data_IF_362230554291
#
_entry.id   IF_362230554291
#
_cell.length_a   1.000
_cell.length_b   1.000
_cell.length_c   1.000
_cell.angle_alpha   90.00
_cell.angle_beta   90.00
_cell.angle_gamma   90.00
#
_symmetry.space_group_name_H-M   'P 1'
#
loop_
_entity.id
_entity.type
_entity.pdbx_description
1 polymer ?
#
# COMPACT_ATOMS: atom_id res chain seq x y z
N UNK A 1 -23.56 -16.17 -65.20
CA UNK A 1 -23.41 -17.39 -65.14
C UNK A 1 -21.79 -16.94 -64.43
N UNK A 2 -22.34 -16.74 -63.40
CA UNK A 2 -20.92 -16.64 -62.33
C UNK A 2 -19.71 -16.99 -62.15
N UNK A 3 -18.46 -16.79 -62.83
CA UNK A 3 -16.65 -17.30 -63.04
C UNK A 3 -16.36 -17.17 -61.79
N UNK A 4 -16.73 -18.74 -61.21
CA UNK A 4 -15.89 -19.16 -59.83
C UNK A 4 -14.42 -19.32 -60.05
N UNK A 5 -14.24 -19.30 -61.53
CA UNK A 5 -12.13 -19.53 -61.30
C UNK A 5 -11.80 -18.31 -60.49
N UNK A 6 -12.14 -17.16 -60.92
CA UNK A 6 -11.37 -15.49 -61.21
C UNK A 6 -11.84 -15.32 -59.13
N UNK A 7 -12.64 -16.41 -58.53
CA UNK A 7 -12.67 -16.30 -56.75
C UNK A 7 -11.43 -16.71 -56.27
N UNK A 8 -11.05 -18.19 -57.02
CA UNK A 8 -10.32 -19.08 -56.50
C UNK A 8 -8.96 -18.31 -56.64
N UNK A 9 -8.59 -17.34 -57.65
CA UNK A 9 -7.56 -17.18 -57.39
C UNK A 9 -6.95 -15.87 -56.82
N UNK A 10 -8.04 -14.68 -56.47
CA UNK A 10 -8.40 -13.87 -55.67
C UNK A 10 -7.82 -14.54 -54.02
N UNK A 11 -8.60 -15.52 -53.76
CA UNK A 11 -8.69 -16.25 -52.13
C UNK A 11 -7.13 -16.74 -52.02
N UNK A 12 -6.30 -17.54 -53.02
CA UNK A 12 -5.09 -17.83 -53.10
C UNK A 12 -3.60 -16.97 -53.16
N UNK A 13 -4.13 -15.10 -53.66
CA UNK A 13 -3.35 -14.50 -53.85
C UNK A 13 -3.22 -13.77 -52.55
N UNK A 14 -4.85 -14.04 -51.50
CA UNK A 14 -4.54 -13.17 -50.22
C UNK A 14 -3.81 -14.10 -49.38
N UNK A 15 -4.10 -15.45 -49.13
CA UNK A 15 -3.60 -16.93 -48.62
C UNK A 15 -1.63 -16.29 -48.60
N UNK A 16 -1.21 -16.03 -49.73
CA UNK A 16 0.18 -15.91 -50.42
C UNK A 16 0.76 -14.41 -49.35
N UNK A 17 0.19 -13.63 -49.45
CA UNK A 17 0.30 -12.37 -48.76
C UNK A 17 0.23 -12.19 -47.17
N UNK A 18 -0.61 -12.87 -46.60
CA UNK A 18 -0.98 -13.03 -45.50
C UNK A 18 0.22 -13.96 -44.79
N UNK A 19 0.76 -14.67 -45.55
CA UNK A 19 1.74 -16.14 -45.04
C UNK A 19 2.78 -15.16 -45.37
N UNK A 20 3.49 -14.29 -46.51
CA UNK A 20 4.32 -13.29 -46.77
C UNK A 20 4.27 -12.11 -45.09
N UNK A 21 3.33 -11.66 -44.78
CA UNK A 21 3.40 -10.84 -43.95
C UNK A 21 3.46 -11.39 -42.54
N UNK A 22 2.85 -12.58 -42.36
CA UNK A 22 3.02 -13.22 -41.23
C UNK A 22 4.92 -14.00 -41.28
N UNK A 23 5.47 -14.04 -41.88
CA UNK A 23 7.00 -14.60 -42.23
C UNK A 23 7.49 -13.46 -42.14
N UNK A 24 7.38 -12.07 -42.55
CA UNK A 24 8.45 -11.17 -42.17
C UNK A 24 8.29 -10.59 -40.82
N UNK A 25 6.99 -10.65 -40.19
CA UNK A 25 6.85 -10.52 -39.08
C UNK A 25 7.45 -11.22 -38.09
N UNK A 26 7.26 -12.84 -38.33
CA UNK A 26 8.11 -14.01 -37.56
C UNK A 26 9.72 -13.81 -37.55
N UNK A 27 10.12 -13.31 -38.92
CA UNK A 27 11.31 -12.85 -39.23
C UNK A 27 11.84 -12.10 -38.47
N UNK A 28 11.28 -10.52 -38.19
CA UNK A 28 11.31 -9.34 -37.59
C UNK A 28 11.64 -10.04 -36.07
N UNK A 29 10.64 -10.77 -35.53
CA UNK A 29 10.42 -11.28 -34.08
C UNK A 29 11.90 -11.90 -33.98
N UNK A 30 11.64 -12.76 -34.50
CA UNK A 30 12.96 -13.87 -34.79
C UNK A 30 14.78 -12.93 -35.14
N UNK A 31 14.62 -12.05 -35.54
CA UNK A 31 16.09 -11.26 -35.60
C UNK A 31 15.75 -10.17 -33.88
N UNK A 32 15.03 -10.11 -33.47
CA UNK A 32 14.61 -9.59 -31.93
C UNK A 32 15.09 -10.31 -31.28
N UNK A 33 14.77 -10.98 -30.93
CA UNK A 33 15.37 -12.04 -30.19
C UNK A 33 16.27 -13.08 -30.46
N UNK A 34 17.54 -12.75 -31.45
CA UNK A 34 18.81 -13.28 -31.66
C UNK A 34 19.96 -12.45 -30.93
N UNK A 35 19.51 -11.37 -30.89
CA UNK A 35 20.27 -10.04 -30.29
C UNK A 35 20.12 -9.61 -28.71
N UNK A 36 18.92 -10.52 -28.14
CA UNK A 36 18.89 -10.03 -26.88
C UNK A 36 20.10 -10.87 -25.84
N UNK A 37 21.20 -9.96 -25.22
CA UNK A 37 22.44 -10.70 -24.53
C UNK A 37 21.88 -11.09 -23.14
N UNK A 38 21.82 -12.43 -22.63
CA UNK A 38 21.17 -12.64 -21.71
C UNK A 38 21.76 -12.33 -20.68
N UNK A 39 22.83 -10.99 -20.71
CA UNK A 39 23.11 -10.60 -19.19
C UNK A 39 21.94 -9.39 -19.00
N UNK A 40 21.75 -9.51 -17.65
CA UNK A 40 20.84 -8.71 -17.13
C UNK A 40 21.44 -7.39 -17.67
N UNK A 41 20.45 -6.16 -18.23
CA UNK A 41 21.14 -4.75 -18.32
C UNK A 41 21.27 -4.27 -16.73
N UNK A 42 22.11 -2.85 -16.78
CA UNK A 42 22.51 -2.36 -15.75
C UNK A 42 21.43 -1.15 -15.75
N UNK A 43 21.01 -0.26 -14.74
CA UNK A 43 19.70 0.58 -15.02
C UNK A 43 20.36 1.83 -15.54
N UNK A 44 21.68 2.09 -15.94
CA UNK A 44 22.42 2.74 -16.62
C UNK A 44 22.45 2.62 -18.10
N UNK A 45 22.05 1.49 -18.66
CA UNK A 45 21.59 0.90 -19.41
C UNK A 45 20.67 0.51 -20.23
N UNK A 46 19.78 1.05 -19.67
CA UNK A 46 18.52 1.16 -19.95
C UNK A 46 17.54 2.71 -21.09
N UNK A 47 17.69 2.40 -22.36
CA UNK A 47 17.21 3.60 -23.13
C UNK A 47 16.38 4.52 -22.23
N UNK A 48 16.39 5.92 -22.48
CA UNK A 48 15.68 6.92 -21.78
C UNK A 48 13.94 6.51 -22.22
N UNK A 49 14.14 6.53 -23.65
CA UNK A 49 12.87 6.68 -23.47
C UNK A 49 11.86 4.72 -23.49
N UNK A 50 12.40 4.49 -22.85
CA UNK A 50 12.18 2.91 -21.66
C UNK A 50 11.96 3.52 -20.21
N UNK A 51 11.94 4.60 -19.71
CA UNK A 51 12.57 5.35 -18.28
C UNK A 51 11.23 6.08 -18.25
N UNK A 52 10.27 6.27 -16.74
CA UNK A 52 9.44 7.21 -16.80
C UNK A 52 10.72 8.69 -16.64
N UNK A 53 10.05 9.76 -16.47
CA UNK A 53 10.29 10.79 -16.71
C UNK A 53 10.06 12.01 -15.44
N UNK A 54 11.14 11.41 -14.59
CA UNK A 54 11.19 12.43 -13.02
C UNK A 54 11.26 14.27 -13.45
N UNK A 55 11.42 14.37 -14.68
CA UNK A 55 11.89 15.77 -14.45
C UNK A 55 10.13 16.85 -14.52
N UNK A 56 9.81 15.91 -14.41
CA UNK A 56 7.83 16.58 -14.19
C UNK A 56 8.00 16.87 -12.74
N UNK A 57 8.55 16.25 -11.58
CA UNK A 57 8.44 16.49 -10.36
C UNK A 57 9.61 17.62 -10.29
N UNK A 58 10.81 17.15 -10.08
CA UNK A 58 12.24 18.07 -10.23
C UNK A 58 12.66 18.08 -11.24
N UNK A 59 13.57 19.30 -11.61
CA UNK A 59 14.42 18.68 -13.27
C UNK A 59 15.70 18.42 -12.94
N UNK A 60 16.13 18.28 -11.92
CA UNK A 60 17.40 18.03 -11.61
C UNK A 60 17.22 17.45 -9.83
N UNK A 61 18.32 16.80 -9.50
CA UNK A 61 18.75 17.01 -8.14
C UNK A 61 18.94 18.12 -7.59
N UNK A 62 19.80 19.10 -7.98
CA UNK A 62 19.79 20.02 -7.44
C UNK A 62 18.60 20.88 -7.23
N UNK A 63 17.93 20.85 -7.41
CA UNK A 63 15.97 21.39 -7.38
C UNK A 63 15.01 20.43 -6.29
N UNK A 64 15.56 19.37 -6.45
CA UNK A 64 15.37 18.84 -5.31
C UNK A 64 16.29 19.24 -3.91
N UNK A 65 17.54 19.63 -4.00
CA UNK A 65 18.13 19.75 -2.49
C UNK A 65 17.89 21.18 -2.03
N UNK A 66 17.21 22.15 -3.01
CA UNK A 66 17.12 23.47 -2.44
C UNK A 66 15.49 23.17 -2.13
N UNK A 67 14.70 22.60 -2.80
CA UNK A 67 13.62 22.36 -2.08
C UNK A 67 13.62 21.70 -0.71
N UNK A 68 14.65 21.17 -0.84
CA UNK A 68 14.19 20.25 0.70
C UNK A 68 15.00 20.83 1.83
N UNK A 69 16.36 21.66 1.52
CA UNK A 69 16.24 22.24 2.61
C UNK A 69 15.62 23.29 2.66
N UNK A 70 14.73 24.17 2.22
CA UNK A 70 14.01 25.19 2.22
C UNK A 70 12.66 24.65 2.87
N UNK A 71 12.09 23.60 2.41
CA UNK A 71 11.14 23.07 3.33
C UNK A 71 11.69 22.61 4.80
N UNK A 72 12.41 22.25 4.96
CA UNK A 72 13.25 21.39 6.19
C UNK A 72 13.44 22.98 6.88
N UNK A 73 13.27 23.91 6.56
CA UNK A 73 13.04 24.74 7.15
C UNK A 73 12.21 26.03 7.53
N UNK A 74 10.89 25.21 6.94
CA UNK A 74 9.24 25.77 7.17
C UNK A 74 8.81 25.11 8.18
N UNK A 75 9.12 23.92 8.09
CA UNK A 75 7.96 23.23 9.11
C UNK A 75 7.83 23.40 10.19
N UNK A 76 8.77 23.82 11.25
CA UNK A 76 8.86 24.51 12.68
C UNK A 76 7.49 25.81 12.66
N UNK A 77 7.23 26.42 11.68
CA UNK A 77 6.24 27.61 11.80
C UNK A 77 4.73 26.87 11.88
N UNK A 78 4.95 25.64 11.74
CA UNK A 78 3.72 24.63 11.91
C UNK A 78 3.51 24.79 13.74
N UNK A 79 4.20 24.66 14.18
CA UNK A 79 4.23 24.43 15.60
C UNK A 79 3.52 26.24 16.00
N UNK A 80 3.69 26.96 15.21
CA UNK A 80 3.40 28.50 16.14
C UNK A 80 1.91 28.67 16.45
N UNK A 81 0.94 27.62 15.41
CA UNK A 81 -0.18 27.54 15.86
C UNK A 81 -0.51 26.87 16.99
N UNK A 82 0.12 25.94 17.44
CA UNK A 82 -0.33 24.67 18.87
C UNK A 82 -1.08 25.34 19.40
N UNK A 83 -2.05 25.29 20.22
CA UNK A 83 -3.21 25.70 21.13
C UNK A 83 -3.94 26.78 20.83
N UNK A 84 -4.02 27.12 19.92
CA UNK A 84 -4.61 28.48 19.28
C UNK A 84 -5.49 28.19 18.32
N UNK A 85 -6.43 27.10 17.93
CA UNK A 85 -6.75 26.29 16.39
C UNK A 85 -8.06 26.48 17.05
N UNK A 86 -8.71 26.26 18.12
CA UNK A 86 -9.89 27.15 18.64
C UNK A 86 -10.45 28.70 19.03
N UNK A 87 -8.94 29.61 18.51
CA UNK A 87 -8.89 30.58 18.80
C UNK A 87 -10.04 31.55 17.71
N UNK A 88 -10.22 31.14 16.38
CA UNK A 88 -10.89 31.76 15.25
C UNK A 88 -10.72 30.87 14.20
N UNK A 89 -12.55 30.77 13.42
CA UNK A 89 -11.84 30.61 11.50
C UNK A 89 -11.00 30.97 11.20
N UNK A 90 -10.49 32.08 11.27
CA UNK A 90 -9.25 32.62 10.74
C UNK A 90 -7.59 31.85 11.10
N UNK A 91 -7.32 31.43 12.01
CA UNK A 91 -6.12 31.14 12.48
C UNK A 91 -6.38 29.57 12.06
N UNK A 92 -7.48 28.97 12.54
CA UNK A 92 -7.78 27.37 11.92
C UNK A 92 -7.43 27.61 10.29
N UNK A 93 -8.00 28.33 9.96
CA UNK A 93 -7.90 28.44 8.13
C UNK A 93 -6.12 28.22 7.81
N UNK A 94 -5.52 29.21 8.22
CA UNK A 94 -3.94 29.69 8.05
C UNK A 94 -3.33 28.51 8.74
N UNK A 95 -3.56 27.82 9.29
CA UNK A 95 -2.70 26.42 9.81
C UNK A 95 -3.02 25.42 8.79
N UNK A 96 -4.61 25.05 8.80
CA UNK A 96 -4.74 24.19 7.37
C UNK A 96 -4.42 24.14 5.85
N UNK A 97 -4.07 25.76 5.85
CA UNK A 97 -3.38 26.31 4.13
C UNK A 97 -1.60 26.13 4.42
N UNK A 98 -1.44 26.47 5.45
CA UNK A 98 0.05 25.66 5.79
C UNK A 98 0.81 24.43 5.88
N UNK A 99 -0.06 23.80 6.62
CA UNK A 99 0.18 22.15 6.48
C UNK A 99 -0.40 21.82 5.52
N UNK A 100 -1.04 22.05 4.73
CA UNK A 100 -1.25 21.52 3.22
C UNK A 100 -0.43 22.32 2.37
N UNK A 101 0.06 23.36 2.18
CA UNK A 101 1.18 23.69 1.48
C UNK A 101 2.62 22.63 1.76
N UNK A 102 2.52 22.60 3.16
CA UNK A 102 4.19 22.53 3.25
C UNK A 102 4.13 20.82 3.14
N UNK A 103 2.56 19.92 3.21
CA UNK A 103 2.76 18.92 2.82
C UNK A 103 2.62 18.12 1.75
N UNK A 104 2.43 18.86 0.57
CA UNK A 104 2.16 18.65 -0.52
C UNK A 104 4.00 19.00 -0.92
N UNK A 105 4.55 19.65 -0.99
CA UNK A 105 6.55 19.79 -0.84
C UNK A 105 6.82 19.15 -0.43
N UNK A 106 6.42 17.97 0.84
CA UNK A 106 7.64 17.36 1.59
C UNK A 106 6.98 15.80 0.56
N UNK A 107 6.02 15.97 0.42
CA UNK A 107 5.63 14.53 -0.36
C UNK A 107 6.21 14.06 -1.66
N UNK A 108 6.00 15.56 -2.31
CA UNK A 108 6.73 15.89 -3.54
C UNK A 108 8.07 15.63 -3.53
N UNK A 109 8.78 15.71 -2.50
CA UNK A 109 10.26 15.59 -2.33
C UNK A 109 10.18 13.83 -1.91
N UNK A 110 9.69 13.50 -0.90
CA UNK A 110 9.50 12.18 -0.93
C UNK A 110 9.23 11.11 -2.15
N UNK A 111 8.54 11.73 -3.12
CA UNK A 111 8.17 10.57 -4.34
C UNK A 111 9.19 10.41 -5.18
N UNK A 112 9.60 11.94 -5.74
CA UNK A 112 11.28 12.17 -5.96
C UNK A 112 12.43 11.33 -6.09
N UNK A 113 12.97 11.14 -4.97
CA UNK A 113 13.64 10.64 -3.93
C UNK A 113 13.29 8.96 -4.02
N UNK A 114 11.92 8.45 -3.69
CA UNK A 114 12.05 7.02 -3.65
C UNK A 114 11.52 6.83 -5.11
N UNK A 115 11.34 7.07 -6.25
CA UNK A 115 11.22 6.86 -7.42
C UNK A 115 13.04 6.23 -7.88
N UNK A 116 13.87 7.33 -7.60
CA UNK A 116 15.10 7.18 -7.63
C UNK A 116 15.67 6.61 -7.47
N UNK A 117 15.19 5.92 -6.50
CA UNK A 117 16.07 4.81 -5.56
C UNK A 117 15.37 3.57 -5.68
N UNK A 118 13.82 3.45 -6.29
CA UNK A 118 13.23 2.48 -7.30
C UNK A 118 14.15 1.85 -8.55
N UNK A 119 14.71 3.32 -8.99
CA UNK A 119 15.75 2.69 -10.45
C UNK A 119 16.62 1.80 -10.06
N UNK A 120 17.36 2.26 -9.17
CA UNK A 120 18.38 0.74 -9.18
C UNK A 120 18.86 1.17 -7.44
N UNK A 121 18.13 -0.06 -6.87
CA UNK A 121 17.95 -0.02 -5.54
C UNK A 121 19.61 -0.27 -5.00
N UNK A 122 20.21 -0.80 -5.83
CA UNK A 122 22.27 -1.04 -5.77
C UNK A 122 23.32 0.23 -5.14
N UNK A 123 22.10 1.41 -6.15
CA UNK A 123 22.52 3.33 -6.13
C UNK A 123 22.81 3.64 -4.64
N UNK A 124 23.75 4.12 -4.15
CA UNK A 124 23.93 4.28 -2.84
C UNK A 124 23.29 5.46 -2.92
N UNK A 125 24.10 6.69 -3.54
CA UNK A 125 23.52 8.13 -4.05
C UNK A 125 21.77 8.29 -3.53
N UNK A 126 21.08 7.69 -4.61
CA UNK A 126 19.52 7.33 -4.44
C UNK A 126 19.03 7.10 -3.30
N UNK A 127 19.89 5.66 -2.59
CA UNK A 127 19.27 5.59 -1.29
C UNK A 127 19.28 6.89 -0.29
N UNK A 128 20.56 7.10 -0.06
CA UNK A 128 20.53 8.18 0.41
C UNK A 128 19.67 8.97 0.43
N UNK A 129 19.22 9.45 -0.56
CA UNK A 129 18.50 10.68 -0.87
C UNK A 129 16.91 9.75 -0.88
N UNK A 130 16.88 9.36 -1.01
CA UNK A 130 15.22 8.73 -0.42
C UNK A 130 15.36 8.62 1.40
N UNK A 131 16.31 8.20 2.25
CA UNK A 131 16.68 7.99 3.63
C UNK A 131 16.33 9.66 4.12
N UNK A 132 16.46 10.60 3.26
CA UNK A 132 16.62 11.89 3.75
C UNK A 132 14.98 12.18 3.32
N UNK A 133 14.35 12.37 2.37
CA UNK A 133 12.92 12.01 2.17
C UNK A 133 11.85 11.59 2.97
N UNK A 134 12.37 10.53 3.49
CA UNK A 134 12.14 9.43 4.45
C UNK A 134 11.65 10.58 5.99
N UNK A 135 12.85 10.87 6.61
CA UNK A 135 13.11 11.62 7.69
C UNK A 135 12.58 12.82 7.50
N UNK A 136 12.36 13.69 6.30
CA UNK A 136 11.56 14.75 6.25
C UNK A 136 10.58 14.46 6.37
N UNK A 137 9.40 13.44 5.88
CA UNK A 137 8.22 12.92 5.85
C UNK A 137 8.26 12.92 7.75
N UNK A 138 8.80 12.01 8.74
CA UNK A 138 8.63 11.78 9.92
C UNK A 138 8.87 13.01 10.64
N UNK A 139 9.37 14.20 10.04
CA UNK A 139 10.07 15.60 11.02
C UNK A 139 8.14 16.74 10.65
N UNK A 140 7.73 16.12 9.26
CA UNK A 140 6.79 17.04 9.18
C UNK A 140 5.44 16.22 10.07
N UNK A 141 5.41 14.96 9.81
CA UNK A 141 4.40 14.23 10.67
C UNK A 141 4.23 14.62 11.83
N UNK A 142 5.37 14.48 12.81
CA UNK A 142 5.45 15.18 14.06
C UNK A 142 5.06 16.63 14.29
N UNK A 143 5.78 16.88 13.41
CA UNK A 143 4.91 19.02 13.68
C UNK A 143 3.42 18.91 13.62
N UNK A 144 2.45 17.86 12.79
CA UNK A 144 1.43 18.04 12.71
C UNK A 144 0.64 17.12 13.67
N UNK A 145 1.33 16.44 14.34
CA UNK A 145 0.49 15.33 15.03
C UNK A 145 -0.77 15.43 16.43
N UNK A 146 0.02 17.08 16.74
CA UNK A 146 -0.54 17.55 17.65
C UNK A 146 -2.31 18.53 17.25
N UNK A 147 -2.38 18.57 15.95
CA UNK A 147 -3.54 19.67 15.46
C UNK A 147 -4.96 18.67 15.58
N UNK A 148 -4.77 17.52 14.90
CA UNK A 148 -5.74 16.86 15.16
C UNK A 148 -6.71 16.71 16.44
N UNK A 149 -5.74 16.48 17.66
CA UNK A 149 -6.39 16.31 18.58
C UNK A 149 -7.10 17.18 19.21
N UNK A 150 -6.22 18.90 19.07
CA UNK A 150 -6.55 19.95 19.12
C UNK A 150 -7.85 20.22 18.24
N UNK A 151 -8.04 20.00 17.12
CA UNK A 151 -9.06 20.50 16.29
C UNK A 151 -10.43 19.54 16.81
N UNK A 152 -10.22 18.45 17.56
CA UNK A 152 -11.03 17.13 18.10
C UNK A 152 -11.75 18.18 19.00
N UNK A 153 -11.33 19.03 19.69
CA UNK A 153 -11.65 19.48 20.92
C UNK A 153 -12.78 20.94 20.91
N UNK A 154 -12.92 21.29 19.38
CA UNK A 154 -13.34 22.15 18.48
C UNK A 154 -15.06 21.84 19.15
N UNK A 155 -15.99 22.43 19.65
CA UNK A 155 -17.42 22.43 19.89
C UNK A 155 -17.48 21.71 19.12
N UNK A 156 -18.85 20.77 18.15
CA UNK A 156 -19.32 20.76 17.44
C UNK A 156 -20.22 22.26 16.87
N UNK A 157 -20.83 23.29 17.84
CA UNK A 157 -21.44 24.30 17.51
C UNK A 157 -20.10 25.17 17.17
N UNK A 158 -19.24 25.75 18.03
CA UNK A 158 -17.91 26.39 17.25
C UNK A 158 -17.83 26.21 15.50
N UNK A 159 -17.55 24.35 15.56
CA UNK A 159 -17.17 24.54 13.87
C UNK A 159 -18.61 24.61 12.54
N UNK A 160 -19.80 24.48 13.43
CA UNK A 160 -20.44 24.86 12.66
C UNK A 160 -20.64 26.42 12.22
N UNK A 161 -20.52 26.96 13.32
CA UNK A 161 -20.05 28.72 12.76
C UNK A 161 -18.74 28.91 11.84
N UNK A 162 -17.93 28.63 12.66
CA UNK A 162 -15.98 28.26 11.40
C UNK A 162 -16.58 28.01 9.90
N UNK A 163 -17.47 26.62 9.81
CA UNK A 163 -17.42 26.19 8.45
C UNK A 163 -18.64 27.48 7.87
N UNK A 164 -19.54 28.22 8.80
CA UNK A 164 -20.40 29.33 8.07
C UNK A 164 -19.91 30.41 7.64
N UNK A 165 -19.23 30.50 8.24
CA UNK A 165 -18.06 32.15 7.73
C UNK A 165 -16.97 32.36 7.21
N UNK A 166 -16.14 31.28 7.13
CA UNK A 166 -15.31 31.14 6.19
C UNK A 166 -14.99 30.14 5.29
N UNK A 167 -15.12 30.66 3.97
CA UNK A 167 -14.85 29.72 2.91
C UNK A 167 -13.87 28.84 2.61
N UNK A 168 -12.46 29.19 3.23
CA UNK A 168 -11.67 28.42 3.08
C UNK A 168 -11.96 27.19 4.08
N UNK A 169 -12.19 26.88 5.58
CA UNK A 169 -13.00 26.31 6.08
C UNK A 169 -13.98 25.26 5.33
N UNK A 170 -15.06 26.10 5.14
CA UNK A 170 -15.75 25.20 4.46
C UNK A 170 -15.59 23.94 3.03
N UNK A 171 -14.30 24.35 2.14
CA UNK A 171 -13.89 23.74 1.39
C UNK A 171 -13.33 22.53 1.40
N UNK A 172 -12.61 22.59 3.35
CA UNK A 172 -12.20 21.32 4.02
C UNK A 172 -12.89 20.88 4.81
N UNK A 173 -14.46 20.58 5.18
CA UNK A 173 -15.44 20.54 5.11
C UNK A 173 -15.44 18.96 5.54
N UNK A 174 -15.04 18.00 4.84
CA UNK A 174 -15.44 16.84 4.88
C UNK A 174 -14.13 16.24 5.95
N UNK A 175 -12.50 16.63 5.62
CA UNK A 175 -11.87 16.48 6.84
C UNK A 175 -11.95 17.14 7.64
N UNK A 176 -12.18 17.98 8.23
CA UNK A 176 -12.66 18.39 9.92
C UNK A 176 -13.95 17.69 10.41
N UNK A 177 -15.04 17.10 9.59
CA UNK A 177 -16.34 16.40 9.90
C UNK A 177 -15.41 15.15 10.56
N UNK A 178 -14.98 14.20 9.79
CA UNK A 178 -13.98 13.18 9.81
C UNK A 178 -13.48 13.30 11.15
N UNK A 179 -12.50 14.41 11.95
CA UNK A 179 -11.83 14.69 12.67
C UNK A 179 -12.95 14.56 13.82
N UNK A 180 -13.87 15.36 13.77
CA UNK A 180 -14.69 15.36 14.61
C UNK A 180 -15.93 13.99 14.73
N UNK A 181 -16.02 13.53 13.97
CA UNK A 181 -16.40 12.02 13.71
C UNK A 181 -15.51 11.02 14.82
N UNK A 182 -14.39 11.27 14.76
CA UNK A 182 -13.27 10.07 15.67
C UNK A 182 -13.67 10.73 16.95
N UNK A 183 -13.76 11.96 17.06
CA UNK A 183 -13.39 12.65 18.73
C UNK A 183 -13.56 11.75 19.71
N UNK A 184 -15.49 11.62 19.52
CA UNK A 184 -15.92 10.64 21.03
C UNK A 184 -14.95 9.34 20.87
N UNK A 185 -14.25 8.89 19.95
CA UNK A 185 -13.42 7.09 19.95
C UNK A 185 -12.03 7.75 20.47
N UNK A 186 -11.50 8.80 20.92
CA UNK A 186 -10.65 8.89 21.28
C UNK A 186 -10.62 8.84 22.78
N UNK A 187 -9.41 8.37 23.75
CA UNK A 187 -9.38 8.01 24.75
C UNK A 187 -8.36 9.15 25.27
N UNK A 188 -8.27 9.86 26.67
CA UNK A 188 -7.85 10.66 27.90
C UNK A 188 -6.27 10.55 27.11
N UNK A 189 -4.91 11.57 26.68
CA UNK A 189 -3.49 11.18 26.24
C UNK A 189 -3.12 10.12 27.08
N UNK A 190 -3.25 10.63 28.35
CA UNK A 190 -3.10 9.10 29.20
C UNK A 190 -3.06 7.95 28.91
N UNK A 191 -4.60 7.34 28.64
CA UNK A 191 -5.18 6.45 28.23
C UNK A 191 -4.69 5.90 26.92
N UNK A 192 -4.64 6.84 25.97
CA UNK A 192 -4.03 6.37 24.43
C UNK A 192 -2.40 6.12 24.75
N UNK A 193 -1.61 6.58 25.71
CA UNK A 193 0.00 6.66 26.02
C UNK A 193 0.35 5.12 26.40
N UNK A 194 -1.29 4.68 27.14
CA UNK A 194 -0.85 3.39 28.26
C UNK A 194 -0.80 2.50 26.53
N UNK A 195 -2.41 2.38 25.51
CA UNK A 195 -2.24 1.73 24.86
C UNK A 195 -1.16 1.80 23.66
N UNK A 196 -0.64 2.97 23.39
CA UNK A 196 0.50 2.97 22.57
C UNK A 196 1.68 2.28 22.79
N UNK A 197 2.09 2.10 24.34
CA UNK A 197 2.86 1.53 24.65
C UNK A 197 2.99 0.00 25.23
N UNK A 198 1.13 -0.30 25.10
CA UNK A 198 1.18 -1.98 25.15
C UNK A 198 1.23 -2.60 23.60
N UNK A 199 1.41 -1.27 22.49
CA UNK A 199 0.95 -1.84 21.44
C UNK A 199 1.79 -3.43 21.04
N UNK A 200 3.29 -3.72 20.95
CA UNK A 200 4.04 -4.83 21.21
C UNK A 200 3.47 -6.20 21.41
N UNK A 201 2.91 -5.51 23.11
CA UNK A 201 2.07 -6.62 23.32
C UNK A 201 1.13 -7.32 22.95
N UNK A 202 -0.16 -6.32 22.23
CA UNK A 202 -0.85 -6.41 21.31
C UNK A 202 -0.57 -7.20 20.25
N UNK A 203 0.29 -7.27 19.85
CA UNK A 203 0.80 -7.65 18.40
C UNK A 203 1.61 -8.85 18.90
N UNK A 204 1.64 -9.26 19.83
CA UNK A 204 2.46 -10.44 20.10
C UNK A 204 1.82 -12.11 19.64
N UNK A 205 0.26 -11.88 19.29
CA UNK A 205 -0.14 -12.83 18.76
C UNK A 205 0.25 -13.23 17.43
N UNK A 206 0.42 -11.84 16.58
CA UNK A 206 0.73 -12.32 15.24
C UNK A 206 2.17 -12.78 14.90
N UNK A 207 3.24 -12.29 16.21
CA UNK A 207 4.18 -12.32 15.75
C UNK A 207 4.27 -13.55 15.89
N UNK A 208 3.82 -14.67 17.05
CA UNK A 208 3.85 -15.87 17.10
C UNK A 208 3.35 -16.93 16.19
N UNK A 209 2.39 -16.92 15.65
CA UNK A 209 1.85 -17.09 14.36
C UNK A 209 2.86 -16.96 13.07
N UNK A 210 3.33 -16.48 13.14
CA UNK A 210 4.15 -15.48 11.58
C UNK A 210 5.56 -16.47 12.00
N UNK A 211 5.76 -16.68 13.44
CA UNK A 211 7.14 -17.47 13.52
C UNK A 211 6.95 -18.80 13.22
N UNK A 212 5.90 -19.62 14.09
CA UNK A 212 5.37 -20.88 13.75
C UNK A 212 5.25 -21.06 12.47
N UNK A 213 4.30 -19.92 11.66
CA UNK A 213 4.01 -20.73 10.12
C UNK A 213 5.08 -20.45 8.90
N UNK A 214 6.03 -19.77 9.25
CA UNK A 214 7.15 -19.40 8.33
C UNK A 214 8.53 -20.46 8.59
N UNK A 215 8.77 -20.42 9.63
CA UNK A 215 10.45 -20.64 10.19
C UNK A 215 9.89 -22.16 10.83
N UNK A 216 9.42 -22.68 11.23
CA UNK A 216 9.00 -23.73 12.65
C UNK A 216 8.40 -24.72 12.04
N UNK A 217 7.07 -24.28 11.41
CA UNK A 217 6.75 -25.38 10.92
C UNK A 217 7.01 -26.46 9.39
N UNK A 218 7.43 -27.69 9.82
CA UNK A 218 8.03 -28.23 8.41
C UNK A 218 7.05 -29.28 7.97
N UNK A 219 6.94 -29.62 6.57
CA UNK A 219 6.22 -30.07 6.21
C UNK A 219 6.40 -31.48 5.83
N UNK A 220 5.93 -32.59 5.00
CA UNK A 220 6.24 -33.90 4.95
C UNK A 220 6.47 -33.34 3.16
N UNK A 221 7.67 -34.40 2.79
CA UNK A 221 8.14 -34.27 1.05
C UNK A 221 6.90 -35.17 0.73
N UNK A 222 7.09 -34.71 -0.77
CA UNK A 222 5.33 -35.37 -1.91
C UNK A 222 6.81 -36.18 -2.75
N UNK A 223 6.13 -36.61 -3.24
CA UNK A 223 6.84 -37.10 -5.08
C UNK A 223 6.19 -35.83 -5.98
N UNK A 224 7.15 -35.18 -6.26
CA UNK A 224 6.86 -34.69 -7.77
C UNK A 224 6.10 -35.12 -9.17
N UNK A 225 5.87 -34.39 -10.10
CA UNK A 225 5.12 -34.84 -11.56
C UNK A 225 6.48 -36.35 -11.98
N UNK A 226 7.90 -36.33 -11.86
CA UNK A 226 8.67 -36.91 -12.41
C UNK A 226 8.87 -38.30 -11.33
N UNK A 227 8.37 -38.33 -10.28
CA UNK A 227 7.86 -39.10 -8.92
C UNK A 227 9.29 -38.96 -8.35
N UNK A 228 9.97 -37.79 -8.02
CA UNK A 228 10.91 -37.78 -7.29
C UNK A 228 10.69 -36.93 -6.09
N UNK A 229 11.73 -37.28 -4.88
CA UNK A 229 11.26 -37.02 -3.48
C UNK A 229 11.29 -35.27 -3.70
N UNK A 230 10.35 -34.35 -3.48
CA UNK A 230 10.14 -32.99 -3.30
C UNK A 230 9.51 -32.29 -1.95
N UNK A 231 10.65 -31.65 -1.40
CA UNK A 231 10.32 -30.99 -0.32
C UNK A 231 8.70 -29.53 -0.26
N UNK A 232 7.63 -30.10 0.51
CA UNK A 232 6.46 -29.09 0.35
C UNK A 232 7.00 -27.97 1.23
N UNK A 233 6.73 -26.61 0.77
CA UNK A 233 7.09 -25.41 1.58
C UNK A 233 6.10 -24.50 0.99
N UNK A 234 5.93 -23.69 1.66
CA UNK A 234 4.75 -22.52 1.21
C UNK A 234 4.86 -21.83 -0.52
N UNK A 235 5.95 -21.49 -0.40
CA UNK A 235 6.34 -21.15 -2.01
C UNK A 235 6.63 -22.24 -3.33
N UNK A 236 6.15 -23.10 -2.61
CA UNK A 236 6.33 -24.12 -3.33
C UNK A 236 4.88 -25.61 -3.62
N UNK A 237 3.83 -24.79 -2.95
CA UNK A 237 2.94 -25.39 -2.27
C UNK A 237 1.55 -24.99 -3.79
N UNK A 238 1.81 -23.54 -4.39
CA UNK A 238 1.00 -23.47 -5.17
C UNK A 238 1.19 -23.98 -6.53
N UNK A 239 2.55 -24.04 -6.85
CA UNK A 239 3.09 -24.95 -8.01
C UNK A 239 2.58 -26.23 -7.94
N UNK A 240 2.63 -27.12 -6.71
CA UNK A 240 2.23 -28.11 -6.89
C UNK A 240 0.77 -28.38 -6.43
N UNK A 241 -0.31 -27.36 -6.30
CA UNK A 241 -1.64 -27.22 -6.77
C UNK A 241 -1.80 -26.94 -8.34
N UNK A 242 -1.08 -26.60 -8.66
CA UNK A 242 -1.57 -26.12 -10.59
C UNK A 242 -0.63 -27.46 -11.24
N UNK A 243 -0.30 -28.19 -10.48
CA UNK A 243 0.44 -29.75 -11.30
C UNK A 243 -1.03 -30.58 -12.18
N UNK A 244 -0.39 -30.68 -12.75
CA UNK A 244 -1.55 -31.46 -13.97
C UNK A 244 -1.69 -33.14 -13.35
N UNK A 245 -0.63 -33.50 -12.68
CA UNK A 245 -0.96 -34.75 -12.22
C UNK A 245 -1.77 -34.76 -10.88
N UNK A 246 -2.65 -35.10 -10.57
CA UNK A 246 -3.95 -35.04 -9.49
C UNK A 246 -3.24 -35.73 -7.81
N UNK A 247 -2.18 -36.45 -8.30
CA UNK A 247 -2.12 -37.09 -7.18
C UNK A 247 -0.67 -36.13 -6.42
N UNK A 248 -0.25 -35.50 -7.41
CA UNK A 248 0.51 -34.23 -6.82
C UNK A 248 0.11 -33.45 -6.08
N UNK A 249 -1.42 -33.04 -6.52
CA UNK A 249 -1.99 -31.51 -5.71
C UNK A 249 -2.87 -32.24 -4.63
N UNK A 250 -3.16 -33.90 -4.61
CA UNK A 250 -3.69 -34.24 -3.27
C UNK A 250 -2.68 -33.98 -2.44
N UNK A 251 -1.57 -34.79 -2.68
CA UNK A 251 -0.48 -35.44 -1.54
C UNK A 251 0.15 -34.28 -1.49
N UNK A 252 -0.12 -32.52 -1.66
CA UNK A 252 0.55 -31.52 -1.22
C UNK A 252 -0.51 -30.58 -0.52
N UNK A 253 -2.01 -31.24 -0.67
CA UNK A 253 -3.00 -30.84 -0.05
C UNK A 253 -3.12 -31.21 1.30
N UNK A 254 -3.19 -32.30 1.61
CA UNK A 254 -3.20 -33.51 2.50
C UNK A 254 -2.02 -33.10 3.42
N UNK A 255 -0.62 -33.31 2.83
CA UNK A 255 0.56 -32.89 4.10
C UNK A 255 0.83 -31.42 4.63
N UNK A 256 0.11 -30.80 3.39
CA UNK A 256 -0.06 -29.12 4.27
C UNK A 256 -1.13 -28.99 5.46
N UNK A 257 -1.87 -29.64 5.25
CA UNK A 257 -3.14 -29.59 5.96
C UNK A 257 -3.14 -30.23 7.42
N UNK A 258 -2.27 -31.48 7.12
CA UNK A 258 -1.65 -32.37 8.38
C UNK A 258 -1.43 -31.68 9.60
N UNK A 259 -0.23 -30.87 8.98
CA UNK A 259 0.79 -30.25 10.02
C UNK A 259 -0.13 -29.06 10.57
N UNK A 260 -0.88 -28.71 9.67
CA UNK A 260 -1.89 -27.34 9.99
C UNK A 260 -2.99 -27.80 11.43
N UNK A 261 -3.72 -29.19 10.80
CA UNK A 261 -4.24 -29.92 12.35
C UNK A 261 -3.55 -30.11 13.37
N UNK A 262 -2.22 -30.93 13.33
CA UNK A 262 -1.61 -30.78 14.20
C UNK A 262 -1.23 -29.83 15.29
N UNK A 263 -1.00 -28.81 14.60
CA UNK A 263 -1.08 -27.51 14.94
C UNK A 263 -2.54 -26.27 15.46
N UNK A 264 -3.67 -27.31 15.24
CA UNK A 264 -5.07 -26.40 14.98
C UNK A 264 -4.87 -26.11 16.50
N UNK A 265 -4.68 -26.17 17.83
CA UNK A 265 -5.05 -25.31 19.14
C UNK A 265 -4.03 -24.37 19.19
N UNK A 266 -2.93 -24.69 18.66
CA UNK A 266 -1.94 -23.67 18.83
C UNK A 266 -2.47 -22.45 17.79
N UNK A 267 -2.74 -22.45 16.40
CA UNK A 267 -3.51 -21.37 15.39
C UNK A 267 -5.05 -21.16 16.11
N UNK A 268 -5.57 -22.10 16.82
CA UNK A 268 -6.62 -21.19 17.77
C UNK A 268 -6.20 -20.26 18.55
N UNK A 269 -5.49 -20.34 19.17
CA UNK A 269 -4.30 -19.45 20.46
C UNK A 269 -4.76 -18.03 19.76
N UNK A 270 -3.44 -18.04 19.17
CA UNK A 270 -3.10 -16.77 18.09
C UNK A 270 -4.01 -16.33 17.97
N UNK A 271 -4.69 -16.77 16.48
CA UNK A 271 -6.22 -15.83 16.68
C UNK A 271 -7.05 -15.89 17.41
N UNK A 272 -7.35 -16.25 18.23
CA UNK A 272 -8.39 -15.82 19.57
C UNK A 272 -7.69 -14.78 20.17
N UNK A 273 -5.82 -14.94 20.34
CA UNK A 273 -5.22 -13.24 20.91
C UNK A 273 -5.79 -12.24 20.27
N UNK A 274 -5.29 -12.49 18.73
CA UNK A 274 -5.77 -11.10 17.84
C UNK A 274 -7.37 -10.48 17.82
N UNK A 275 -7.96 -11.67 18.19
CA UNK A 275 -9.49 -11.08 17.97
C UNK A 275 -10.13 -10.23 19.18
N UNK A 276 -9.31 -11.12 19.91
CA UNK A 276 -9.26 -10.38 21.71
C UNK A 276 -9.06 -9.12 22.13
N UNK A 277 -7.61 -8.79 21.05
CA UNK A 277 -6.84 -7.72 20.87
C UNK A 277 -7.95 -6.64 19.89
N UNK A 278 -8.78 -7.06 19.04
CA UNK A 278 -9.22 -6.17 18.59
C UNK A 278 -10.47 -5.90 18.93
N UNK A 279 -11.34 -6.46 19.91
CA UNK A 279 -12.53 -6.35 20.55
C UNK A 279 -12.17 -5.92 21.25
N UNK A 280 -11.01 -5.57 22.50
CA UNK A 280 -10.25 -5.00 23.34
C UNK A 280 -10.31 -3.43 22.82
N UNK A 281 -9.83 -3.11 21.90
CA UNK A 281 -9.49 -1.55 21.37
C UNK A 281 -10.83 -1.08 20.68
N UNK A 282 -11.97 -1.62 20.23
CA UNK A 282 -13.24 -1.59 19.65
C UNK A 282 -14.01 -1.11 21.39
N UNK A 283 -13.76 -1.69 22.14
CA UNK A 283 -14.73 -1.90 23.20
C UNK A 283 -14.05 -0.34 23.60
N UNK A 284 -13.00 -0.63 24.07
CA UNK A 284 -11.78 0.79 24.94
C UNK A 284 -12.40 2.14 24.42
N UNK A 285 -12.43 1.82 22.93
CA UNK A 285 -12.50 3.31 22.24
C UNK A 285 -14.50 3.53 22.44
N UNK A 286 -15.22 2.96 22.81
CA UNK A 286 -16.68 3.04 22.63
C UNK A 286 -17.20 2.58 21.16
N UNK A 287 -16.99 1.37 20.41
CA UNK A 287 -17.44 0.83 19.52
C UNK A 287 -18.40 -0.04 20.35
N UNK A 288 -19.21 -0.63 19.13
CA UNK A 288 -20.30 -1.63 19.55
C UNK A 288 -19.68 -3.12 19.25
N UNK A 289 -18.34 -2.93 18.32
CA UNK A 289 -17.66 -4.09 18.15
C UNK A 289 -16.44 -4.02 17.16
N UNK A 290 -15.72 -5.05 16.97
CA UNK A 290 -14.22 -4.76 16.20
C UNK A 290 -14.62 -4.78 14.47
N UNK A 291 -15.71 -5.02 14.64
CA UNK A 291 -16.27 -4.62 12.79
C UNK A 291 -16.52 -3.23 12.54
N UNK A 292 -17.25 -2.81 13.36
CA UNK A 292 -17.95 -1.29 14.05
C UNK A 292 -16.30 -0.69 13.46
N UNK A 293 -15.57 -0.44 14.41
CA UNK A 293 -14.60 0.33 14.57
C UNK A 293 -13.77 0.10 13.56
N UNK A 294 -13.31 -0.96 12.98
CA UNK A 294 -12.55 -1.15 11.76
C UNK A 294 -13.27 -0.25 10.14
N UNK A 295 -14.47 -0.93 10.31
CA UNK A 295 -15.42 0.10 8.86
C UNK A 295 -15.63 1.60 9.18
N UNK A 296 -15.87 2.02 10.36
CA UNK A 296 -15.86 3.74 10.53
C UNK A 296 -14.49 4.29 10.43
N UNK A 297 -13.07 3.53 10.27
CA UNK A 297 -12.23 4.58 9.98
C UNK A 297 -12.56 5.41 8.40
N UNK A 298 -12.94 4.22 7.96
CA UNK A 298 -13.33 4.79 5.98
C UNK A 298 -15.23 4.91 6.14
N UNK A 299 -15.93 5.48 6.98
CA UNK A 299 -17.05 5.93 7.33
C UNK A 299 -17.91 4.93 6.28
N UNK A 300 -17.86 3.64 6.32
CA UNK A 300 -18.70 2.48 5.60
C UNK A 300 -19.64 1.90 6.99
N UNK A 301 -20.85 1.78 6.62
CA UNK A 301 -21.88 1.37 7.18
C UNK A 301 -21.76 -0.35 7.56
N UNK A 302 -21.98 -0.71 8.10
CA UNK A 302 -22.37 -2.17 8.63
C UNK A 302 -22.86 -2.98 7.71
N UNK A 303 -24.10 -2.07 7.19
CA UNK A 303 -24.77 -2.79 6.42
C UNK A 303 -24.32 -3.02 4.85
N UNK A 304 -23.26 -2.15 4.73
CA UNK A 304 -22.83 -2.89 3.59
C UNK A 304 -21.69 -4.28 3.41
N UNK A 305 -20.84 -4.43 4.84
CA UNK A 305 -20.83 -6.31 5.18
C UNK A 305 -21.61 -6.66 4.99
N UNK A 306 -22.67 -6.31 6.11
CA UNK A 306 -23.58 -7.55 5.23
C UNK A 306 -24.38 -7.87 4.66
N UNK A 307 -24.66 -7.28 3.39
CA UNK A 307 -25.28 -7.13 2.15
C UNK A 307 -24.13 -7.98 1.79
N UNK A 308 -22.43 -7.86 1.51
CA UNK A 308 -21.71 -8.30 0.56
C UNK A 308 -21.77 -10.20 1.13
N UNK A 309 -21.66 -10.20 2.29
CA UNK A 309 -22.16 -11.39 3.33
C UNK A 309 -22.79 -12.70 2.52
N UNK A 310 -24.56 -11.43 2.35
CA UNK A 310 -26.02 -12.28 2.62
C UNK A 310 -26.04 -12.65 1.02
N UNK A 311 -24.73 -12.30 -0.21
CA UNK A 311 -25.39 -12.55 -1.72
C UNK A 311 -24.51 -13.25 -1.70
#
# INVERSE_FOLDING_TARGET
MFDFRKYKSFNDGFKEQNEQAAADTAANEGQKMKTASTKVRLRSEVPLEETWDLTTIFPDDDAWEKAFSSISAEIPSLYEYQNKLNSSSAVLSEYLKLAEKIGTQVYKIYVYAHLKADEDTADSDYNGMYLRGVQLMTKFEAAISWAEPEIAQISAETMVIYLSENADIADRRHYLENILRQAPHQLSAPEELLLAKAGEIFNQPAQTFNVLNNADLKFPNIKNEKGEEAELTHGRYGEFLESRDRRVRRDAFENLYKVYEQFANTNASTLSGAVSVNNYNAEVRGFSSARAAALFENAISEDVYDNLVRT
#
